data_IF_562668357108
#
_entry.id   IF_562668357108
#
_cell.length_a   1.000
_cell.length_b   1.000
_cell.length_c   1.000
_cell.angle_alpha   90.00
_cell.angle_beta   90.00
_cell.angle_gamma   90.00
#
_symmetry.space_group_name_H-M   'P 1'
#
loop_
_entity.id
_entity.type
_entity.pdbx_description
1 polymer ?
#
# COMPACT_ATOMS: atom_id res chain seq x y z
N UNK A 1 3.40 17.76 5.82
CA UNK A 1 5.10 17.14 5.71
C UNK A 1 5.31 17.74 4.46
N UNK A 2 6.47 17.91 4.57
CA UNK A 2 7.51 18.55 3.57
C UNK A 2 7.45 17.53 2.27
N UNK A 3 7.35 18.40 0.88
CA UNK A 3 7.30 17.60 -0.07
C UNK A 3 9.00 17.29 -0.70
N UNK A 4 9.70 16.59 -0.68
CA UNK A 4 10.82 16.63 -1.74
C UNK A 4 11.29 15.83 -2.91
N UNK A 5 11.04 17.13 -3.63
CA UNK A 5 11.71 16.89 -5.39
C UNK A 5 12.77 16.20 -5.69
N UNK A 6 12.14 14.99 -6.34
CA UNK A 6 12.97 13.73 -7.13
C UNK A 6 12.55 13.53 -8.44
N UNK A 7 14.02 13.62 -8.75
CA UNK A 7 13.68 12.93 -10.64
C UNK A 7 13.88 11.07 -10.38
N UNK A 8 12.79 11.15 -11.44
CA UNK A 8 13.13 9.41 -11.36
C UNK A 8 12.56 8.39 -12.67
N UNK A 9 13.48 7.66 -13.27
CA UNK A 9 13.61 6.91 -14.50
C UNK A 9 12.35 6.07 -13.78
N UNK A 10 11.21 5.91 -15.05
CA UNK A 10 10.06 4.84 -15.00
C UNK A 10 9.32 5.03 -15.89
N UNK A 11 9.14 3.60 -16.24
CA UNK A 11 8.43 2.93 -17.51
C UNK A 11 6.82 3.68 -17.52
N UNK A 12 6.64 4.62 -18.84
CA UNK A 12 5.39 5.36 -18.99
C UNK A 12 4.88 4.32 -19.22
N UNK A 13 4.36 3.56 -19.43
CA UNK A 13 3.08 2.22 -19.97
C UNK A 13 3.18 2.02 -18.30
N UNK A 14 3.63 1.18 -17.60
CA UNK A 14 3.18 1.09 -16.13
C UNK A 14 2.95 2.21 -15.40
N UNK A 15 3.15 4.08 -15.82
CA UNK A 15 2.61 4.90 -15.14
C UNK A 15 1.07 5.25 -15.60
N UNK A 16 0.96 4.94 -17.23
CA UNK A 16 -0.32 5.51 -17.54
C UNK A 16 -1.35 4.58 -17.21
N UNK A 17 -1.35 3.03 -17.08
CA UNK A 17 -1.87 1.79 -16.74
C UNK A 17 -2.39 2.41 -15.02
N UNK A 18 -1.24 2.53 -14.13
CA UNK A 18 -1.24 3.21 -12.67
C UNK A 18 -2.20 4.28 -12.64
N UNK A 19 -1.98 5.16 -13.64
CA UNK A 19 -2.72 6.81 -13.47
C UNK A 19 -4.13 6.27 -13.65
N UNK A 20 -4.57 5.48 -14.66
CA UNK A 20 -6.10 4.97 -14.66
C UNK A 20 -6.67 3.96 -13.83
N UNK A 21 -6.41 3.15 -13.51
CA UNK A 21 -6.56 2.42 -11.88
C UNK A 21 -6.74 2.77 -10.85
N UNK A 22 -5.70 4.22 -10.45
CA UNK A 22 -5.84 4.23 -9.28
C UNK A 22 -6.63 5.91 -9.47
N UNK A 23 -7.35 6.29 -10.54
CA UNK A 23 -7.68 7.71 -10.78
C UNK A 23 -6.69 8.72 -10.36
N UNK A 24 -5.67 8.84 -10.78
CA UNK A 24 -4.87 9.69 -10.54
C UNK A 24 -4.65 11.27 -11.71
N UNK A 25 -4.70 12.40 -10.75
CA UNK A 25 -4.49 13.59 -12.07
C UNK A 25 -3.26 13.84 -11.96
N UNK A 26 -2.44 13.37 -11.92
CA UNK A 26 -0.22 13.86 -12.26
C UNK A 26 -0.12 12.31 -11.67
N UNK A 27 0.86 12.37 -12.25
CA UNK A 27 2.38 11.29 -12.21
C UNK A 27 2.96 11.15 -10.77
N UNK A 28 2.81 12.23 -10.26
CA UNK A 28 3.24 12.23 -8.68
C UNK A 28 2.34 11.33 -7.72
N UNK A 29 0.68 12.08 -7.88
CA UNK A 29 -0.44 11.21 -7.54
C UNK A 29 -0.35 9.92 -7.22
N UNK A 30 0.02 9.55 -8.81
CA UNK A 30 0.33 8.04 -9.05
C UNK A 30 1.48 7.06 -7.98
N UNK A 31 2.37 7.44 -8.19
CA UNK A 31 3.57 7.31 -6.81
C UNK A 31 2.99 7.59 -5.55
N UNK A 32 2.35 8.53 -5.01
CA UNK A 32 2.30 8.63 -3.76
C UNK A 32 0.90 7.21 -3.70
N UNK A 33 -0.04 7.62 -4.10
CA UNK A 33 -1.14 6.63 -4.08
C UNK A 33 -0.51 5.44 -4.20
N UNK A 34 0.39 4.99 -5.10
CA UNK A 34 0.62 3.31 -5.24
C UNK A 34 1.93 3.12 -3.87
N UNK A 35 2.67 4.19 -3.43
CA UNK A 35 3.76 3.88 -2.27
C UNK A 35 2.63 3.55 -0.98
N UNK A 36 2.04 4.45 -0.61
CA UNK A 36 0.53 4.45 -0.02
C UNK A 36 -0.02 3.40 0.26
N UNK A 37 -0.41 2.30 -0.82
CA UNK A 37 -1.11 1.24 -1.24
C UNK A 37 -0.12 0.17 0.00
N UNK A 38 0.75 0.13 -1.22
CA UNK A 38 2.00 -1.04 -0.51
C UNK A 38 2.34 -0.95 0.69
N UNK A 39 2.47 0.14 1.08
CA UNK A 39 2.97 0.66 2.46
C UNK A 39 1.73 -0.21 3.74
N UNK A 40 0.31 0.43 3.50
CA UNK A 40 -0.85 -0.41 3.90
C UNK A 40 -1.08 -1.43 3.86
N UNK A 41 -0.56 -2.72 2.89
CA UNK A 41 -0.99 -3.84 2.64
C UNK A 41 0.50 -4.37 3.14
N UNK A 42 1.65 -3.84 3.63
CA UNK A 42 2.74 -4.73 4.37
C UNK A 42 3.01 -4.12 6.08
N UNK A 43 2.11 -3.21 6.38
CA UNK A 43 1.43 -2.77 7.62
C UNK A 43 1.01 -4.24 7.95
N UNK A 44 -0.35 -4.43 6.91
CA UNK A 44 -1.58 -5.30 7.12
C UNK A 44 -0.91 -6.53 7.29
N UNK A 45 -0.09 -7.20 6.43
CA UNK A 45 0.52 -8.17 6.74
C UNK A 45 1.27 -8.14 8.23
N UNK A 46 2.42 -7.63 8.03
CA UNK A 46 3.02 -7.63 9.47
C UNK A 46 1.83 -7.87 10.62
N UNK A 47 1.11 -6.85 10.58
CA UNK A 47 -0.09 -7.41 11.71
C UNK A 47 -0.87 -8.60 11.66
N UNK A 48 -0.75 -9.34 10.77
CA UNK A 48 -1.63 -10.71 10.58
C UNK A 48 -0.54 -11.44 10.81
N UNK A 49 0.86 -11.33 10.28
CA UNK A 49 1.99 -12.76 11.21
C UNK A 49 1.88 -12.80 12.93
N UNK A 50 2.09 -10.95 13.06
CA UNK A 50 2.00 -10.61 14.61
C UNK A 50 1.26 -11.28 15.31
N UNK A 51 -0.22 -11.63 14.38
CA UNK A 51 -1.10 -12.51 15.49
C UNK A 51 -1.68 -13.75 15.39
N UNK A 52 -1.33 -14.06 13.78
CA UNK A 52 -1.40 -15.33 13.07
C UNK A 52 -0.48 -16.34 14.26
N UNK A 53 -0.95 -17.54 15.24
CA UNK A 53 -0.12 -18.36 15.65
C UNK A 53 -0.83 -17.76 17.03
N UNK A 54 -0.99 -16.83 17.57
CA UNK A 54 -1.28 -16.45 19.30
C UNK A 54 -2.90 -16.12 19.90
N UNK A 55 -3.68 -16.71 18.75
CA UNK A 55 -5.13 -16.84 19.14
C UNK A 55 -5.24 -18.26 18.91
N UNK A 56 -5.83 -18.74 20.29
CA UNK A 56 -6.15 -20.42 20.35
C UNK A 56 -8.00 -20.48 19.80
N UNK A 57 -8.16 -21.71 19.23
CA UNK A 57 -9.29 -21.74 19.03
C UNK A 57 -10.03 -21.02 20.10
N UNK A 58 -9.60 -21.66 21.14
CA UNK A 58 -10.46 -21.64 22.67
C UNK A 58 -11.06 -19.68 22.63
N UNK A 59 -9.90 -18.76 22.28
CA UNK A 59 -10.67 -17.32 22.02
C UNK A 59 -11.36 -17.05 21.26
N UNK A 60 -12.12 -18.06 21.08
CA UNK A 60 -13.18 -17.52 19.76
C UNK A 60 -14.92 -18.20 20.49
N UNK A 61 -14.55 -18.97 21.61
CA UNK A 61 -15.63 -19.55 21.75
C UNK A 61 -17.08 -18.94 22.32
N UNK A 62 -17.02 -17.83 22.71
CA UNK A 62 -17.86 -17.16 23.56
C UNK A 62 -18.41 -16.07 22.42
N UNK A 63 -18.38 -15.72 21.42
CA UNK A 63 -19.05 -14.52 20.51
C UNK A 63 -20.26 -14.82 20.09
#
# INVERSE_FOLDING_TARGET
MAKVQMSLRLDARLIREAQRILRARSKTEVVERALSTVVEQEKHRQLIRRFSGTAKPEDFRDS
#
